data_IF_914577203662
#
_entry.id   IF_914577203662
#
_cell.length_a   1.000
_cell.length_b   1.000
_cell.length_c   1.000
_cell.angle_alpha   90.00
_cell.angle_beta   90.00
_cell.angle_gamma   90.00
#
_symmetry.space_group_name_H-M   'P 1'
#
loop_
_entity.id
_entity.type
_entity.pdbx_description
1 polymer ?
#
# COMPACT_ATOMS: atom_id res chain seq x y z
N UNK A 1 -4.29 48.77 -60.79
CA UNK A 1 -5.15 49.37 -59.92
C UNK A 1 -4.84 47.80 -58.97
N UNK A 2 -4.54 48.14 -57.99
CA UNK A 2 -4.08 47.12 -56.76
C UNK A 2 -4.19 46.76 -55.52
N UNK A 3 -3.47 45.88 -54.55
CA UNK A 3 -3.70 46.06 -53.27
C UNK A 3 -4.45 45.88 -51.97
N UNK A 4 -4.74 44.34 -52.46
CA UNK A 4 -5.45 43.83 -51.52
C UNK A 4 -5.02 42.42 -51.27
N UNK A 5 -3.87 42.03 -51.05
CA UNK A 5 -3.10 40.67 -50.71
C UNK A 5 -2.35 40.26 -49.94
N UNK A 6 -2.60 41.58 -48.84
CA UNK A 6 -1.20 41.48 -47.78
C UNK A 6 -1.46 41.02 -46.29
N UNK A 7 -2.70 40.38 -46.46
CA UNK A 7 -3.42 40.60 -44.87
C UNK A 7 -4.04 38.98 -44.80
N UNK A 8 -4.29 38.18 -45.18
CA UNK A 8 -4.01 36.93 -45.22
C UNK A 8 -2.72 36.02 -44.94
N UNK A 9 -1.72 36.32 -44.50
CA UNK A 9 0.06 35.95 -44.35
C UNK A 9 0.32 35.42 -43.06
N UNK A 10 -0.41 36.23 -41.85
CA UNK A 10 -0.08 36.69 -40.93
C UNK A 10 -1.00 35.70 -39.46
N UNK A 11 -1.91 34.92 -40.25
CA UNK A 11 -2.75 33.92 -39.66
C UNK A 11 -2.36 32.51 -39.10
N UNK A 12 -1.63 32.15 -39.88
CA UNK A 12 -0.96 30.39 -39.50
C UNK A 12 -0.05 30.37 -38.92
N UNK A 13 0.39 30.84 -37.56
CA UNK A 13 1.71 30.34 -36.99
C UNK A 13 1.36 30.27 -35.68
N UNK A 14 0.22 30.62 -35.03
CA UNK A 14 -0.06 31.13 -33.85
C UNK A 14 -1.12 29.67 -33.57
N UNK A 15 -1.07 28.17 -33.97
CA UNK A 15 -1.48 27.06 -33.45
C UNK A 15 -0.40 25.63 -32.90
N UNK A 16 0.46 25.86 -32.74
CA UNK A 16 1.82 24.93 -32.36
C UNK A 16 2.03 25.11 -31.26
N UNK A 17 1.29 25.65 -30.35
CA UNK A 17 1.58 25.93 -28.69
C UNK A 17 1.30 24.10 -27.91
N UNK A 18 1.90 23.73 -27.71
CA UNK A 18 1.81 23.07 -26.58
C UNK A 18 1.04 22.07 -26.36
N UNK A 19 0.91 20.85 -26.44
CA UNK A 19 0.51 19.86 -25.85
C UNK A 19 2.17 19.49 -25.37
N UNK A 20 2.89 19.74 -24.46
CA UNK A 20 3.46 19.41 -23.04
C UNK A 20 2.89 18.54 -22.32
N UNK A 21 2.72 17.25 -22.62
CA UNK A 21 1.93 16.08 -21.74
C UNK A 21 3.35 16.48 -20.63
N UNK A 22 2.88 16.91 -19.48
CA UNK A 22 3.63 16.84 -18.20
C UNK A 22 3.96 15.24 -17.96
N UNK A 23 4.80 14.87 -18.77
CA UNK A 23 5.51 13.23 -17.98
C UNK A 23 5.19 13.21 -16.55
N UNK A 24 4.28 12.65 -16.04
CA UNK A 24 4.21 12.02 -14.92
C UNK A 24 5.60 11.33 -14.33
N UNK A 25 6.68 11.98 -13.72
CA UNK A 25 7.59 10.91 -13.08
C UNK A 25 7.08 9.52 -13.14
N UNK A 26 7.40 9.10 -13.90
CA UNK A 26 7.03 7.53 -13.76
C UNK A 26 7.61 6.96 -12.28
N UNK A 27 6.55 6.96 -11.53
CA UNK A 27 6.58 5.96 -9.71
C UNK A 27 7.50 5.41 -10.21
N UNK A 28 9.12 5.20 -10.23
CA UNK A 28 9.79 4.19 -9.58
C UNK A 28 9.22 3.32 -8.41
N UNK A 29 8.81 2.25 -9.35
CA UNK A 29 8.11 1.61 -8.45
C UNK A 29 9.11 1.06 -7.27
N UNK A 30 8.70 1.53 -6.06
CA UNK A 30 9.45 1.06 -5.13
C UNK A 30 9.77 0.01 -5.02
N UNK A 31 11.20 -0.16 -5.30
CA UNK A 31 12.27 -1.28 -5.37
C UNK A 31 11.78 -1.77 -3.99
N UNK A 32 11.33 -3.19 -4.31
CA UNK A 32 11.45 -4.03 -2.58
C UNK A 32 13.04 -3.59 -2.13
N UNK A 33 13.40 -3.25 -1.19
CA UNK A 33 14.42 -3.73 -0.66
C UNK A 33 15.14 -4.79 -0.71
N UNK A 34 16.34 -5.03 -1.12
CA UNK A 34 16.83 -6.47 -1.58
C UNK A 34 16.83 -7.28 -0.26
N UNK A 35 16.32 -6.64 0.53
CA UNK A 35 16.28 -7.42 2.40
C UNK A 35 15.02 -7.94 2.57
N UNK A 36 13.78 -8.45 1.29
CA UNK A 36 12.54 -9.06 1.63
C UNK A 36 11.51 -7.83 2.75
N UNK A 37 12.38 -6.93 2.79
CA UNK A 37 11.22 -5.94 3.77
C UNK A 37 10.43 -4.95 3.35
N UNK A 38 9.43 -4.42 3.28
CA UNK A 38 8.73 -3.54 2.54
C UNK A 38 8.20 -2.70 3.68
N UNK A 39 8.67 -1.41 3.81
CA UNK A 39 7.96 -0.23 4.20
C UNK A 39 6.44 0.48 3.54
N UNK A 40 5.76 0.65 4.17
CA UNK A 40 4.43 1.27 3.66
C UNK A 40 4.41 2.75 4.52
N UNK A 41 4.75 3.63 4.33
CA UNK A 41 4.42 5.03 4.84
C UNK A 41 3.01 5.94 5.53
N UNK A 42 3.24 6.86 6.21
CA UNK A 42 1.98 7.44 6.30
C UNK A 42 1.48 7.95 5.31
N UNK A 43 2.07 8.54 4.19
CA UNK A 43 2.06 9.27 3.21
C UNK A 43 1.16 7.87 1.96
N UNK A 44 1.48 7.31 1.76
CA UNK A 44 1.24 6.05 1.37
C UNK A 44 -0.23 5.77 1.53
N UNK A 45 -0.28 4.99 3.11
CA UNK A 45 -1.17 5.12 3.83
C UNK A 45 -2.48 6.22 3.33
N UNK A 46 -2.62 7.15 3.85
CA UNK A 46 -3.29 8.54 3.55
C UNK A 46 -3.73 8.39 1.74
N UNK A 47 -3.04 8.24 0.71
CA UNK A 47 -3.10 8.43 -0.57
C UNK A 47 -3.91 7.15 -1.35
N UNK A 48 -4.15 6.10 -0.03
CA UNK A 48 -4.88 5.06 0.20
C UNK A 48 -5.92 5.47 0.01
N UNK A 49 -6.79 6.51 0.55
CA UNK A 49 -7.99 6.84 1.38
C UNK A 49 -9.06 5.66 1.82
N UNK A 50 -7.73 4.79 2.41
CA UNK A 50 -8.62 4.08 3.72
C UNK A 50 -9.16 4.70 4.64
N UNK A 51 -10.53 3.89 5.40
CA UNK A 51 -10.93 4.54 6.42
C UNK A 51 -10.24 3.91 7.79
N UNK A 52 -10.02 2.65 7.57
CA UNK A 52 -9.81 1.62 8.97
C UNK A 52 -8.19 0.71 8.27
N UNK A 53 -7.59 0.45 9.47
CA UNK A 53 -6.13 -0.18 9.44
C UNK A 53 -6.69 -1.34 8.70
N UNK A 54 -7.41 -2.13 8.84
CA UNK A 54 -7.98 -3.22 7.67
C UNK A 54 -7.85 -2.83 6.05
N UNK A 55 -8.41 -1.67 5.78
CA UNK A 55 -8.89 -1.37 4.38
C UNK A 55 -7.40 -0.62 3.67
N UNK A 56 -6.36 0.10 4.93
CA UNK A 56 -5.11 0.20 4.42
C UNK A 56 -4.51 -1.16 3.96
N UNK A 57 -4.26 -2.01 4.80
CA UNK A 57 -3.91 -3.11 4.51
C UNK A 57 -4.22 -3.84 3.50
N UNK A 58 -5.29 -3.83 3.09
CA UNK A 58 -6.19 -4.47 1.81
C UNK A 58 -5.34 -3.92 0.55
N UNK A 59 -5.57 -2.58 0.77
CA UNK A 59 -5.37 -1.65 -0.73
C UNK A 59 -3.35 -1.75 -0.66
N UNK A 60 -3.13 -1.56 0.25
CA UNK A 60 -0.97 -1.22 0.38
C UNK A 60 -0.34 -2.54 0.43
N UNK A 61 -1.00 -3.73 0.70
CA UNK A 61 -0.28 -5.49 1.11
C UNK A 61 -1.37 -5.93 -0.14
N UNK A 62 -0.66 -5.99 -1.28
CA UNK A 62 -1.58 -6.78 -2.36
C UNK A 62 -0.90 -8.62 -2.09
N UNK A 63 0.48 -8.84 -1.75
CA UNK A 63 0.90 -10.53 -1.35
C UNK A 63 -0.33 -10.50 -0.59
N UNK A 64 -0.84 -10.38 0.71
CA UNK A 64 -2.15 -11.21 1.00
C UNK A 64 -3.17 -11.24 0.83
N UNK A 65 -4.35 -11.68 0.95
CA UNK A 65 -5.59 -12.16 0.94
C UNK A 65 -6.79 -11.94 1.70
N UNK A 66 -7.21 -10.84 2.02
CA UNK A 66 -8.09 -10.18 3.08
C UNK A 66 -9.17 -10.44 3.40
N UNK A 67 -9.87 -11.70 4.49
CA UNK A 67 -11.33 -11.93 4.22
C UNK A 67 -12.09 -11.37 5.10
N UNK A 68 -13.26 -10.93 4.75
CA UNK A 68 -14.07 -10.47 5.40
C UNK A 68 -15.60 -11.95 5.90
N UNK A 69 -16.39 -11.42 6.85
CA UNK A 69 -17.23 -12.21 7.10
C UNK A 69 -18.78 -11.35 5.87
N UNK A 70 -20.20 -12.29 6.39
CA UNK A 70 -21.22 -11.22 5.57
C UNK A 70 -21.61 -10.20 6.53
N UNK A 71 -21.30 -9.82 7.42
CA UNK A 71 -20.94 -8.50 7.77
C UNK A 71 -20.14 -7.13 7.50
N UNK A 72 -18.96 -7.30 6.98
CA UNK A 72 -17.68 -7.10 6.69
C UNK A 72 -17.02 -6.53 7.45
N UNK A 73 -17.09 -7.88 8.77
CA UNK A 73 -15.91 -7.92 9.46
C UNK A 73 -14.75 -8.58 9.44
N UNK A 74 -13.36 -8.17 9.67
CA UNK A 74 -12.07 -8.84 9.52
C UNK A 74 -12.23 -10.21 10.01
N UNK A 75 -11.82 -11.33 9.28
CA UNK A 75 -11.93 -12.84 9.44
C UNK A 75 -10.52 -13.59 9.52
N UNK A 76 -9.56 -13.17 8.20
CA UNK A 76 -8.73 -14.23 7.92
C UNK A 76 -7.87 -13.34 7.28
N UNK A 77 -6.29 -13.25 7.41
CA UNK A 77 -5.42 -12.78 6.39
C UNK A 77 -4.44 -14.25 5.57
N UNK A 78 -4.33 -14.48 4.40
CA UNK A 78 -4.02 -15.38 4.04
C UNK A 78 -3.14 -15.10 2.61
N UNK A 79 -1.86 -15.56 2.39
CA UNK A 79 -0.70 -15.67 1.33
C UNK A 79 -1.31 -15.78 0.02
N UNK A 80 -1.85 -14.83 -0.84
CA UNK A 80 -1.65 -15.28 -2.00
C UNK A 80 -0.71 -16.28 -2.95
N UNK A 81 -1.59 -17.18 -3.32
CA UNK A 81 -1.11 -17.93 -4.35
C UNK A 81 -0.73 -19.06 -3.22
N UNK A 82 -0.27 -19.66 -2.14
CA UNK A 82 -0.06 -20.39 -1.28
C UNK A 82 -1.35 -21.12 -0.74
N UNK A 83 -1.74 -22.15 -1.62
CA UNK A 83 -2.61 -23.12 -0.48
C UNK A 83 -1.83 -24.61 0.41
N UNK A 84 -1.75 -24.62 1.48
CA UNK A 84 -1.22 -25.36 1.95
C UNK A 84 -2.70 -25.71 3.19
N UNK A 85 -2.69 -27.52 3.04
CA UNK A 85 -3.74 -27.76 3.56
C UNK A 85 -3.42 -27.97 5.45
N UNK A 86 -2.31 -28.37 5.19
CA UNK A 86 -1.31 -28.61 6.59
C UNK A 86 -0.88 -27.65 7.47
N UNK A 87 -0.60 -25.91 6.99
CA UNK A 87 0.03 -25.07 7.53
C UNK A 87 -1.14 -23.65 7.31
N UNK A 88 -1.36 -22.92 8.62
CA UNK A 88 -2.27 -22.06 9.06
C UNK A 88 -1.49 -21.17 8.32
N UNK A 89 -2.29 -20.90 6.75
CA UNK A 89 -1.07 -19.66 5.87
C UNK A 89 -1.36 -18.31 6.41
N UNK A 90 -1.43 -17.91 7.63
CA UNK A 90 -1.70 -16.36 8.20
C UNK A 90 -0.40 -15.86 8.64
N UNK A 91 -0.51 -14.97 7.89
CA UNK A 91 0.50 -14.22 8.52
C UNK A 91 0.60 -13.75 10.11
N UNK A 92 2.02 -13.51 10.41
CA UNK A 92 2.22 -12.92 11.83
C UNK A 92 1.45 -11.11 11.97
N UNK A 93 0.25 -10.66 12.38
CA UNK A 93 -0.16 -9.30 12.51
C UNK A 93 0.50 -8.84 14.19
N UNK A 94 1.49 -7.72 14.12
CA UNK A 94 1.62 -6.97 15.39
C UNK A 94 1.20 -5.73 15.06
N UNK A 95 0.55 -4.93 16.24
CA UNK A 95 -0.05 -3.39 16.32
C UNK A 95 0.61 -3.46 17.38
N UNK A 96 2.38 -2.45 17.24
CA UNK A 96 3.21 -1.65 18.44
C UNK A 96 3.81 -2.83 18.80
N UNK A 97 3.91 -3.59 17.91
CA UNK A 97 5.03 -4.86 18.79
C UNK A 97 3.71 -5.85 19.40
N UNK A 98 2.77 -6.11 19.65
CA UNK A 98 1.83 -6.73 20.84
C UNK A 98 1.40 -7.84 19.04
N UNK A 99 1.18 -9.24 19.46
CA UNK A 99 0.32 -10.05 18.74
C UNK A 99 -1.20 -9.99 18.11
N UNK A 100 -1.62 -9.72 17.24
CA UNK A 100 -2.96 -9.47 17.04
C UNK A 100 -3.71 -11.09 16.75
N UNK A 101 -4.38 -11.39 17.53
CA UNK A 101 -5.19 -12.53 17.61
C UNK A 101 -6.08 -12.38 16.81
N UNK A 102 -7.04 -11.38 17.52
CA UNK A 102 -8.25 -10.84 16.57
C UNK A 102 -8.31 -9.69 15.64
N UNK A 103 -8.30 -9.94 14.70
CA UNK A 103 -8.58 -8.84 13.51
C UNK A 103 -9.78 -8.03 13.29
N UNK A 104 -10.99 -8.21 14.08
CA UNK A 104 -11.55 -7.29 14.02
C UNK A 104 -11.61 -6.10 14.44
N UNK A 105 -10.21 -5.70 15.41
CA UNK A 105 -9.57 -4.96 15.74
C UNK A 105 -9.00 -3.76 15.30
N UNK A 106 -8.39 -4.59 13.48
CA UNK A 106 -8.44 -3.74 12.70
C UNK A 106 -9.45 -3.17 11.79
N UNK A 107 -10.44 -3.47 11.60
CA UNK A 107 -11.80 -3.00 11.34
C UNK A 107 -12.09 -1.72 12.17
N UNK A 108 -11.67 -1.67 13.09
CA UNK A 108 -12.34 -0.45 14.21
C UNK A 108 -11.13 0.70 14.70
N UNK A 109 -10.01 -0.16 14.06
CA UNK A 109 -8.88 1.11 14.58
C UNK A 109 -8.94 2.08 12.81
N UNK A 110 -9.32 3.28 13.31
CA UNK A 110 -8.87 3.99 11.63
C UNK A 110 -7.52 4.07 11.24
N UNK A 111 -7.37 4.67 9.81
CA UNK A 111 -6.43 4.32 9.22
C UNK A 111 -5.32 5.64 9.28
N UNK A 112 -5.69 6.62 9.95
CA UNK A 112 -5.23 8.12 10.53
C UNK A 112 -4.45 7.88 11.66
N UNK A 113 -4.80 7.06 12.48
CA UNK A 113 -3.87 6.65 13.93
C UNK A 113 -2.77 5.35 12.92
N UNK A 114 -2.21 5.42 11.94
CA UNK A 114 -1.35 4.66 11.95
C UNK A 114 -0.29 5.49 11.29
N UNK A 115 0.78 5.03 11.21
CA UNK A 115 1.98 5.57 11.65
C UNK A 115 2.69 4.90 10.26
N UNK A 116 3.15 3.80 10.31
CA UNK A 116 3.33 3.21 8.96
C UNK A 116 2.75 1.25 9.07
N UNK A 117 3.35 0.88 8.11
CA UNK A 117 3.22 -0.95 7.94
C UNK A 117 4.18 -1.49 7.28
N UNK A 118 4.77 -2.06 8.05
CA UNK A 118 6.07 -3.29 7.44
C UNK A 118 5.90 -4.63 7.19
N UNK A 119 5.87 -4.92 5.93
CA UNK A 119 5.57 -5.93 5.74
C UNK A 119 7.09 -6.79 5.41
N UNK A 120 7.02 -7.82 6.25
CA UNK A 120 8.31 -8.92 6.44
C UNK A 120 8.05 -10.14 5.68
N UNK A 121 9.05 -10.52 4.35
CA UNK A 121 8.90 -12.13 4.04
C UNK A 121 9.10 -13.14 5.04
N UNK A 122 8.58 -14.41 4.40
CA UNK A 122 8.62 -15.30 5.04
C UNK A 122 10.44 -15.75 6.03
N UNK A 123 11.15 -15.24 4.67
CA UNK A 123 12.90 -15.79 5.32
C UNK A 123 13.09 -14.83 6.66
N UNK A 124 12.62 -13.33 6.09
CA UNK A 124 13.14 -12.11 7.17
C UNK A 124 12.45 -12.68 8.59
N UNK A 125 11.11 -12.70 8.33
CA UNK A 125 10.03 -12.62 9.49
C UNK A 125 10.66 -13.82 10.34
N UNK A 126 11.23 -15.22 9.39
CA UNK A 126 11.67 -16.09 10.69
C UNK A 126 13.00 -15.96 11.41
N UNK A 127 13.85 -15.05 10.87
CA UNK A 127 14.90 -14.43 11.69
C UNK A 127 14.72 -13.58 12.71
N UNK A 128 13.49 -12.93 12.81
CA UNK A 128 13.36 -12.18 13.68
C UNK A 128 12.60 -12.62 15.07
N UNK A 129 11.35 -13.42 14.52
CA UNK A 129 10.28 -13.47 15.30
C UNK A 129 10.20 -15.50 15.05
N UNK A 130 11.16 -15.84 14.83
CA UNK A 130 11.61 -17.27 14.67
C UNK A 130 9.93 -18.45 13.97
N UNK A 131 9.68 -19.35 14.00
CA UNK A 131 8.97 -20.38 13.18
C UNK A 131 7.39 -20.01 13.57
N UNK A 132 7.35 -18.87 14.39
CA UNK A 132 5.05 -18.77 14.21
C UNK A 132 5.35 -17.80 13.13
N UNK A 133 6.47 -17.31 12.25
CA UNK A 133 6.64 -16.05 11.46
C UNK A 133 6.63 -16.86 9.63
N UNK A 134 7.04 -17.86 9.64
CA UNK A 134 7.15 -19.15 8.61
C UNK A 134 5.90 -18.20 7.49
N UNK A 135 5.39 -17.43 7.85
CA UNK A 135 4.13 -16.87 6.47
C UNK A 135 4.55 -15.58 6.39
N UNK A 136 5.30 -14.76 7.14
CA UNK A 136 5.86 -13.32 7.03
C UNK A 136 5.46 -12.82 8.18
N UNK A 137 5.34 -11.56 8.38
CA UNK A 137 5.14 -10.76 9.30
C UNK A 137 3.90 -9.39 8.76
N UNK A 138 3.74 -8.56 9.37
CA UNK A 138 2.99 -7.89 8.92
C UNK A 138 3.18 -6.75 9.99
N UNK A 139 3.61 -5.93 10.09
CA UNK A 139 4.17 -5.36 11.59
C UNK A 139 3.21 -3.29 11.27
N UNK A 140 2.51 -3.27 11.77
CA UNK A 140 1.76 -1.80 12.19
C UNK A 140 2.30 -1.01 13.43
N UNK A 141 2.78 0.03 12.65
CA UNK A 141 3.13 1.05 14.29
C UNK A 141 2.05 2.22 14.10
N UNK A 142 1.75 2.12 15.42
CA UNK A 142 0.64 3.80 15.53
C UNK A 142 1.43 4.86 16.11
N UNK A 143 0.83 5.90 15.85
CA UNK A 143 1.03 7.47 16.56
C UNK A 143 1.68 7.28 17.52
N UNK A 144 0.63 6.65 18.38
CA UNK A 144 0.35 6.58 19.87
C UNK A 144 1.70 5.43 20.30
N UNK A 145 2.64 4.41 19.51
CA UNK A 145 3.32 3.35 19.75
C UNK A 145 4.40 4.12 19.56
N UNK A 146 4.86 5.18 18.78
CA UNK A 146 5.82 6.08 18.53
C UNK A 146 6.15 6.93 19.71
N UNK A 147 5.61 7.31 20.59
CA UNK A 147 5.53 8.19 21.34
C UNK A 147 6.45 7.44 23.06
N UNK A 148 6.73 6.01 23.55
CA UNK A 148 7.03 5.60 23.99
C UNK A 148 8.24 4.62 23.82
#
# INVERSE_FOLDING_TARGET
MPRQWSLFAVSLVMVLAVCSRAARPAREGALSPPDGRRIIDQEAIEQSVARTAWDALRRTVPFYAFRTNSRGRPTRVEHRGRSSIVSRDQPLILVDGVELKDFTALGDMPASDMLDIEVLTAVDATTYYGTNATNGVIRIRTKVGDKN
#
